data_IF_157944584128
#
_entry.id   IF_157944584128
#
_cell.length_a   1.000
_cell.length_b   1.000
_cell.length_c   1.000
_cell.angle_alpha   90.00
_cell.angle_beta   90.00
_cell.angle_gamma   90.00
#
_symmetry.space_group_name_H-M   'P 1'
#
loop_
_entity.id
_entity.type
_entity.pdbx_description
1 polymer ?
#
# COMPACT_ATOMS: atom_id res chain seq x y z
N UNK A 1 9.36 -19.47 6.23
CA UNK A 1 8.92 -18.51 6.66
C UNK A 1 7.52 -18.46 6.62
N UNK A 2 6.92 -18.17 7.83
CA UNK A 2 5.62 -18.57 8.37
C UNK A 2 4.76 -17.81 7.32
N UNK A 3 3.41 -18.79 7.56
CA UNK A 3 2.01 -18.41 6.21
C UNK A 3 2.04 -16.80 6.80
N UNK A 4 1.61 -16.12 5.56
CA UNK A 4 1.20 -14.78 5.97
C UNK A 4 -0.16 -14.73 6.83
N UNK A 5 -0.17 -13.88 6.78
CA UNK A 5 -1.49 -13.16 8.31
C UNK A 5 -2.70 -12.81 6.92
N UNK A 6 -1.91 -11.79 6.21
CA UNK A 6 -3.08 -11.42 5.17
C UNK A 6 -2.27 -11.71 3.73
N UNK A 7 -3.48 -11.93 2.52
CA UNK A 7 -2.39 -12.26 1.32
C UNK A 7 -3.54 -11.09 0.45
N UNK A 8 -3.00 -10.21 -0.41
CA UNK A 8 -3.60 -10.02 -1.64
C UNK A 8 -2.53 -10.32 -2.69
N UNK A 9 -3.30 -11.26 -4.07
CA UNK A 9 -3.01 -11.60 -4.63
C UNK A 9 -3.56 -11.01 -5.94
N UNK A 10 -2.95 -10.26 -7.24
CA UNK A 10 -3.29 -10.26 -8.66
C UNK A 10 -4.69 -9.00 -8.35
N UNK A 11 -4.76 -7.79 -7.29
CA UNK A 11 -5.88 -7.35 -7.13
C UNK A 11 -6.18 -6.50 -8.07
N UNK A 12 -7.31 -6.17 -9.22
CA UNK A 12 -7.24 -5.17 -9.76
C UNK A 12 -8.79 -4.28 -9.04
N UNK A 13 -8.75 -3.06 -9.16
CA UNK A 13 -9.55 -2.16 -9.00
C UNK A 13 -9.69 -0.55 -9.87
N UNK A 14 -10.55 -0.77 -10.69
CA UNK A 14 -11.02 0.33 -11.36
C UNK A 14 -12.30 1.04 -11.27
N UNK A 15 -11.75 2.52 -11.37
CA UNK A 15 -13.15 3.75 -11.64
C UNK A 15 -13.16 4.33 -12.58
N UNK A 16 -13.66 3.62 -13.67
CA UNK A 16 -14.05 4.32 -15.06
C UNK A 16 -12.92 3.36 -16.04
N UNK A 17 -12.27 4.19 -17.16
CA UNK A 17 -11.64 3.58 -17.85
C UNK A 17 -10.27 3.38 -18.29
N UNK A 18 -9.66 3.97 -16.86
CA UNK A 18 -8.49 2.87 -16.49
C UNK A 18 -8.57 2.21 -14.90
N UNK A 19 -7.44 1.31 -15.05
CA UNK A 19 -7.42 1.00 -13.37
C UNK A 19 -6.57 1.37 -12.67
N UNK A 20 -7.14 1.65 -11.55
CA UNK A 20 -6.55 1.76 -10.60
C UNK A 20 -5.33 1.01 -9.60
N UNK A 21 -5.82 0.05 -9.33
CA UNK A 21 -4.78 -0.97 -9.40
C UNK A 21 -5.09 -2.57 -10.49
N UNK A 22 -3.57 -2.69 -10.60
CA UNK A 22 -3.49 -3.63 -11.86
C UNK A 22 -2.49 -4.68 -11.61
N UNK A 23 -3.07 -5.93 -11.35
CA UNK A 23 -2.14 -6.58 -10.18
C UNK A 23 -1.87 -6.41 -9.07
N UNK A 24 -2.17 -5.86 -8.38
CA UNK A 24 -1.01 -5.05 -6.76
C UNK A 24 -1.45 -6.88 -5.74
N UNK A 25 -0.14 -6.34 -5.40
CA UNK A 25 -0.09 -7.69 -4.32
C UNK A 25 0.27 -7.05 -2.74
N UNK A 26 0.00 -7.71 -1.81
CA UNK A 26 0.57 -7.56 -0.16
C UNK A 26 0.55 -8.81 0.53
N UNK A 27 1.17 -8.59 1.18
CA UNK A 27 1.95 -9.98 1.72
C UNK A 27 2.28 -9.54 3.21
N UNK A 28 1.30 -9.94 4.40
CA UNK A 28 1.42 -9.08 5.53
C UNK A 28 1.93 -10.66 6.50
N UNK A 29 2.82 -10.51 7.37
CA UNK A 29 3.28 -11.94 8.09
C UNK A 29 2.96 -10.88 9.35
N UNK A 30 2.96 -12.12 10.72
CA UNK A 30 3.24 -11.65 12.09
C UNK A 30 4.51 -10.66 12.34
N UNK A 31 4.24 -9.63 13.10
CA UNK A 31 4.81 -8.72 13.37
C UNK A 31 5.86 -8.05 12.29
N UNK A 32 5.44 -8.18 10.97
CA UNK A 32 5.67 -7.53 9.98
C UNK A 32 5.53 -5.64 10.17
N UNK A 33 6.45 -5.09 9.89
CA UNK A 33 6.64 -3.78 9.55
C UNK A 33 6.65 -2.87 8.25
N UNK A 34 5.79 -2.68 7.89
CA UNK A 34 5.33 -2.39 5.84
C UNK A 34 4.83 -1.13 6.53
N UNK A 35 5.76 -0.26 5.06
CA UNK A 35 5.26 1.16 4.65
C UNK A 35 5.04 1.01 2.85
N UNK A 36 3.89 1.55 2.82
CA UNK A 36 2.96 1.37 1.41
C UNK A 36 3.21 2.94 1.40
N UNK A 37 4.17 2.99 0.00
CA UNK A 37 4.66 4.46 -0.69
C UNK A 37 4.19 4.56 -2.09
N UNK A 38 3.69 5.33 -2.36
CA UNK A 38 3.42 6.38 -3.74
C UNK A 38 3.12 7.69 -3.72
N UNK A 39 2.45 8.01 -5.19
CA UNK A 39 2.28 8.83 -5.81
C UNK A 39 1.30 9.08 -5.15
N UNK A 40 0.62 9.95 -4.70
CA UNK A 40 -0.83 10.77 -4.30
C UNK A 40 -1.76 10.38 -5.40
N UNK A 41 -3.00 9.59 -4.78
CA UNK A 41 -4.48 9.19 -6.00
C UNK A 41 -3.59 7.98 -6.38
N UNK A 42 -2.37 7.10 -6.19
CA UNK A 42 -2.23 5.99 -6.86
C UNK A 42 -2.65 4.76 -6.39
N UNK A 43 -3.38 4.73 -5.48
CA UNK A 43 -4.41 3.74 -5.24
C UNK A 43 -4.06 2.85 -3.17
N UNK A 44 -3.12 3.74 -2.81
CA UNK A 44 -2.28 3.79 -1.73
C UNK A 44 -3.80 2.97 -0.82
N UNK A 45 -4.90 3.92 -0.32
CA UNK A 45 -5.86 3.92 0.66
C UNK A 45 -6.74 2.89 0.18
N UNK A 46 -6.87 2.68 -1.55
CA UNK A 46 -7.39 1.85 -1.93
C UNK A 46 -7.37 0.56 -2.17
N UNK A 47 -5.75 0.01 -1.80
CA UNK A 47 -5.31 -1.14 -1.75
C UNK A 47 -5.49 -1.31 0.26
N UNK A 48 -5.38 -0.32 0.68
CA UNK A 48 -5.68 -0.67 2.13
C UNK A 48 -6.76 -0.76 2.48
N UNK A 49 -7.89 -0.42 1.63
CA UNK A 49 -9.35 -0.56 1.83
C UNK A 49 -9.61 -1.56 1.40
N UNK A 50 -9.25 -2.53 0.18
CA UNK A 50 -9.03 -3.46 -0.02
C UNK A 50 -8.47 -4.66 0.80
N UNK A 51 -7.59 -4.35 1.82
CA UNK A 51 -7.03 -5.20 2.47
C UNK A 51 -7.51 -5.51 3.53
N UNK A 52 -8.71 -4.43 4.24
CA UNK A 52 -9.54 -4.30 5.12
C UNK A 52 -10.54 -5.26 4.73
N UNK A 53 -11.04 -5.30 3.28
CA UNK A 53 -12.47 -5.82 2.80
C UNK A 53 -13.40 -4.80 2.94
N UNK A 54 -13.05 -3.54 3.08
CA UNK A 54 -13.68 -2.66 2.92
C UNK A 54 -14.42 -2.47 1.27
N UNK A 55 -13.70 -2.35 0.73
CA UNK A 55 -13.67 -2.38 -0.71
C UNK A 55 -13.58 -3.92 -1.80
N UNK A 56 -14.49 -4.40 -2.40
CA UNK A 56 -14.39 -5.48 -3.01
C UNK A 56 -13.72 -5.64 -4.51
N UNK A 57 -12.69 -6.22 -4.65
CA UNK A 57 -11.60 -5.70 -6.24
C UNK A 57 -12.68 -6.74 -7.00
N UNK A 58 -12.34 -5.98 -8.45
CA UNK A 58 -13.20 -6.47 -9.90
C UNK A 58 -12.78 -8.14 -10.19
N UNK A 59 -11.51 -8.12 -9.51
CA UNK A 59 -10.40 -9.37 -9.62
C UNK A 59 -9.70 -9.88 -8.83
N UNK A 60 -8.83 -10.84 -8.72
CA UNK A 60 -7.90 -11.04 -7.84
C UNK A 60 -8.53 -12.06 -6.66
N UNK A 61 -7.49 -11.77 -5.35
CA UNK A 61 -7.60 -12.98 -4.49
C UNK A 61 -7.31 -12.44 -3.02
N UNK A 62 -8.15 -11.99 -2.49
CA UNK A 62 -7.88 -11.70 -0.73
C UNK A 62 -8.12 -12.64 -0.15
N UNK A 63 -7.00 -13.40 0.90
CA UNK A 63 -7.16 -13.67 1.90
C UNK A 63 -6.64 -13.53 3.03
N UNK A 64 -7.85 -13.37 4.02
CA UNK A 64 -7.10 -13.34 5.92
C UNK A 64 -7.34 -15.08 6.63
N UNK A 65 -6.19 -14.76 7.20
CA UNK A 65 -5.71 -15.97 7.71
C UNK A 65 -7.29 -16.43 8.78
N UNK A 66 -8.25 -17.65 8.63
CA UNK A 66 -9.39 -17.55 9.63
C UNK A 66 -8.29 -17.37 11.48
N UNK A 67 -9.57 -16.51 11.98
CA UNK A 67 -8.96 -16.42 13.56
C UNK A 67 -8.15 -14.74 13.47
N UNK A 68 -7.76 -14.23 13.29
CA UNK A 68 -6.85 -13.14 12.55
C UNK A 68 -7.66 -11.88 12.54
N UNK A 69 -7.22 -11.31 13.68
CA UNK A 69 -7.91 -9.98 13.90
C UNK A 69 -7.66 -8.64 13.07
N UNK A 70 -8.06 -7.76 12.30
CA UNK A 70 -7.72 -7.05 11.63
C UNK A 70 -8.00 -5.64 11.83
N UNK A 71 -7.62 -4.53 12.32
CA UNK A 71 -8.29 -3.26 12.41
C UNK A 71 -7.69 -2.24 11.14
N UNK A 72 -8.48 -1.02 10.58
CA UNK A 72 -7.99 -0.92 9.81
C UNK A 72 -8.23 1.27 10.15
N UNK A 73 -7.32 2.03 10.30
CA UNK A 73 -7.64 3.63 10.61
C UNK A 73 -7.80 3.68 9.00
N UNK A 74 -9.25 4.84 8.69
CA UNK A 74 -9.06 5.03 7.46
C UNK A 74 -8.38 6.86 7.60
N UNK A 75 -8.41 7.74 6.42
CA UNK A 75 -7.89 8.62 6.61
C UNK A 75 -9.33 9.67 7.23
N UNK A 76 -10.47 9.38 6.88
CA UNK A 76 -11.24 10.09 7.55
C UNK A 76 -12.00 9.18 8.52
N UNK A 77 -11.92 9.45 9.83
CA UNK A 77 -12.41 8.00 10.68
C UNK A 77 -14.00 8.88 10.91
N UNK A 78 -15.37 7.96 10.70
CA UNK A 78 -16.31 8.02 11.29
C UNK A 78 -16.62 7.35 12.61
N UNK A 79 -16.66 8.70 13.26
CA UNK A 79 -17.47 8.12 14.72
C UNK A 79 -18.88 8.02 15.03
N UNK A 80 -19.82 9.14 14.22
CA UNK A 80 -21.36 9.44 14.33
C UNK A 80 -22.04 8.44 14.99
N UNK A 81 -20.89 6.74 14.71
CA UNK A 81 -22.37 5.58 15.27
C UNK A 81 -22.14 5.44 16.77
N UNK A 82 -21.07 6.33 17.70
CA UNK A 82 -20.76 6.47 19.21
C UNK A 82 -21.03 7.57 19.72
N UNK A 83 -21.88 7.16 21.29
CA UNK A 83 -22.38 8.12 21.79
C UNK A 83 -20.92 9.08 22.46
N UNK A 84 -20.18 8.39 22.43
CA UNK A 84 -18.34 8.96 23.45
C UNK A 84 -17.21 8.45 22.64
N UNK A 85 -16.37 8.76 23.14
CA UNK A 85 -15.08 8.16 22.25
C UNK A 85 -14.59 7.11 23.33
N UNK A 86 -15.25 6.89 24.36
CA UNK A 86 -14.79 5.16 25.20
C UNK A 86 -15.52 4.28 24.67
N UNK A 87 -17.17 5.02 24.35
CA UNK A 87 -17.86 3.50 23.42
C UNK A 87 -17.00 3.08 21.97
N UNK A 88 -16.17 4.47 21.13
CA UNK A 88 -15.56 4.06 19.98
C UNK A 88 -14.94 3.36 20.37
N UNK A 89 -13.94 3.37 21.19
CA UNK A 89 -12.42 2.93 21.91
C UNK A 89 -12.59 0.94 22.37
N UNK A 90 -13.82 1.08 22.61
CA UNK A 90 -14.08 -0.64 23.41
C UNK A 90 -15.16 -1.43 22.31
N UNK A 91 -14.86 -1.16 20.67
CA UNK A 91 -15.67 -1.36 19.27
C UNK A 91 -14.18 -2.66 19.46
N UNK A 92 -14.98 -4.03 19.67
CA UNK A 92 -14.32 -5.25 19.37
C UNK A 92 -13.06 -5.68 20.65
N UNK A 93 -13.02 -5.09 21.71
CA UNK A 93 -12.52 -5.28 23.17
C UNK A 93 -13.39 -6.34 23.48
N UNK A 94 -13.07 -7.55 24.16
CA UNK A 94 -13.79 -8.70 24.90
C UNK A 94 -14.23 -7.84 26.08
N UNK A 95 -15.35 -8.60 26.68
CA UNK A 95 -15.62 -8.21 28.24
C UNK A 95 -14.89 -8.09 29.01
N UNK A 96 -14.26 -7.24 30.12
CA UNK A 96 -13.74 -7.37 31.39
C UNK A 96 -12.49 -7.02 31.59
N UNK A 97 -11.52 -6.94 31.35
CA UNK A 97 -9.90 -6.33 30.84
C UNK A 97 -10.01 -5.34 30.06
N UNK A 98 -10.85 -5.33 29.20
CA UNK A 98 -10.52 -4.43 27.67
C UNK A 98 -10.99 -3.30 27.65
N UNK A 99 -12.01 -3.07 28.87
CA UNK A 99 -12.71 -1.42 29.17
C UNK A 99 -11.30 -0.51 30.05
N UNK A 100 -10.82 -1.35 30.52
CA UNK A 100 -9.57 -0.38 31.61
C UNK A 100 -8.93 -0.48 30.24
N UNK A 101 -8.13 -0.93 29.38
CA UNK A 101 -7.24 -0.72 28.18
C UNK A 101 -7.27 0.45 27.57
N UNK A 102 -8.82 0.29 26.47
CA UNK A 102 -9.73 0.90 26.07
C UNK A 102 -9.58 2.96 26.83
N UNK A 103 -9.44 2.81 28.21
CA UNK A 103 -9.52 4.11 28.44
C UNK A 103 -8.13 4.02 28.74
N UNK A 104 -7.22 3.66 29.13
CA UNK A 104 -6.04 3.97 29.27
C UNK A 104 -5.60 4.46 28.05
N UNK A 105 -5.90 3.78 26.89
CA UNK A 105 -5.20 4.64 25.42
C UNK A 105 -5.86 5.85 25.53
N UNK A 106 -6.93 5.70 25.39
CA UNK A 106 -8.00 7.53 25.62
C UNK A 106 -6.90 8.61 26.16
N UNK A 107 -6.63 7.93 27.69
CA UNK A 107 -6.19 8.72 28.44
C UNK A 107 -4.52 9.23 27.97
N UNK A 108 -4.00 7.98 27.47
CA UNK A 108 -2.36 8.45 26.73
C UNK A 108 -2.76 9.50 25.36
N UNK A 109 -3.90 9.34 25.03
CA UNK A 109 -3.97 10.25 23.94
C UNK A 109 -4.51 11.49 24.28
N UNK A 110 -4.67 12.01 25.31
CA UNK A 110 -4.78 13.14 25.67
C UNK A 110 -6.57 13.18 25.60
N UNK A 111 -7.55 12.41 25.42
CA UNK A 111 -8.81 12.22 25.87
C UNK A 111 -9.39 11.43 27.22
N UNK A 112 -10.13 11.91 27.83
CA UNK A 112 -11.05 11.27 29.18
C UNK A 112 -12.02 10.53 28.74
N UNK A 113 -12.47 10.05 27.85
CA UNK A 113 -13.77 9.37 27.45
C UNK A 113 -14.88 9.49 27.18
N UNK A 114 -15.51 10.48 27.84
CA UNK A 114 -16.44 11.41 28.00
C UNK A 114 -16.92 11.95 26.64
N UNK A 115 -16.06 12.34 26.16
CA UNK A 115 -16.55 13.05 24.77
C UNK A 115 -17.36 12.39 23.86
N UNK A 116 -18.74 13.36 23.47
CA UNK A 116 -19.14 13.09 22.22
C UNK A 116 -18.59 13.21 20.93
N UNK A 117 -18.44 12.36 20.25
CA UNK A 117 -18.03 12.42 18.92
C UNK A 117 -18.38 13.48 18.21
N UNK A 118 -19.37 13.86 18.46
CA UNK A 118 -19.82 14.95 17.09
C UNK A 118 -19.47 16.38 18.09
N UNK A 119 -18.53 16.47 18.67
CA UNK A 119 -18.30 17.87 19.00
C UNK A 119 -16.71 17.67 18.95
N UNK A 120 -16.11 16.90 18.16
CA UNK A 120 -14.48 16.82 18.44
C UNK A 120 -13.62 17.46 17.52
N UNK A 121 -12.68 18.26 17.85
CA UNK A 121 -11.87 18.97 17.00
C UNK A 121 -11.15 17.40 15.84
N UNK A 122 -11.00 17.92 15.18
CA UNK A 122 -9.96 17.04 14.11
C UNK A 122 -9.15 16.15 14.50
N UNK A 123 -8.27 16.82 15.51
CA UNK A 123 -7.06 16.42 16.40
C UNK A 123 -7.66 14.93 17.08
N UNK A 124 -8.61 15.74 17.68
CA UNK A 124 -9.30 15.00 19.16
C UNK A 124 -10.25 13.51 18.10
N UNK A 125 -10.65 13.78 16.89
CA UNK A 125 -11.46 12.51 16.33
C UNK A 125 -10.49 11.94 15.83
N UNK A 126 -9.09 12.34 15.44
CA UNK A 126 -8.06 11.16 14.85
C UNK A 126 -7.28 10.62 16.32
N UNK A 127 -7.18 10.74 17.44
CA UNK A 127 -6.80 10.33 18.44
C UNK A 127 -7.56 9.22 18.99
N UNK A 128 -8.85 9.73 19.20
CA UNK A 128 -10.14 8.95 19.42
C UNK A 128 -10.48 7.54 18.21
N UNK A 129 -10.10 7.71 17.18
CA UNK A 129 -10.24 6.56 16.02
C UNK A 129 -8.75 5.86 16.52
N UNK A 130 -7.75 6.74 16.44
CA UNK A 130 -6.47 5.72 17.04
C UNK A 130 -6.57 4.70 17.94
N UNK A 131 -7.12 5.26 18.88
CA UNK A 131 -7.45 4.70 20.56
C UNK A 131 -8.43 3.70 20.00
N UNK A 132 -9.50 3.60 19.32
CA UNK A 132 -10.24 2.49 18.68
C UNK A 132 -9.76 1.28 18.24
N UNK A 133 -8.49 2.13 17.14
CA UNK A 133 -8.05 0.23 16.61
C UNK A 133 -6.98 0.27 17.75
N UNK A 134 -6.49 0.57 18.13
CA UNK A 134 -5.06 -0.26 18.92
C UNK A 134 -5.72 -0.70 20.43
N UNK A 135 -6.64 -0.31 20.83
CA UNK A 135 -7.06 -0.55 22.05
C UNK A 135 -7.64 -2.47 22.31
N UNK A 136 -8.15 -3.02 20.52
CA UNK A 136 -8.03 -4.20 20.63
C UNK A 136 -7.15 -4.98 20.50
N UNK A 137 -5.73 -4.77 20.20
CA UNK A 137 -4.48 -4.85 19.98
C UNK A 137 -4.81 -6.27 18.79
N UNK A 138 -4.92 -5.75 17.82
CA UNK A 138 -5.05 -6.25 16.76
C UNK A 138 -4.07 -7.32 16.18
N UNK A 139 -3.96 -8.59 15.58
CA UNK A 139 -3.20 -9.17 14.80
C UNK A 139 -2.56 -7.91 13.26
N UNK A 140 -3.60 -7.62 12.77
CA UNK A 140 -3.26 -6.80 11.75
C UNK A 140 -3.52 -5.57 11.94
N UNK A 141 -2.59 -4.27 11.36
CA UNK A 141 -3.22 -3.29 11.82
C UNK A 141 -2.73 -2.15 10.80
N UNK A 142 -3.83 -1.38 10.00
CA UNK A 142 -3.65 -0.98 8.98
C UNK A 142 -3.88 0.30 9.10
N UNK A 143 -3.02 1.12 8.38
CA UNK A 143 -2.76 2.77 8.96
C UNK A 143 -3.04 3.82 7.72
N UNK A 144 -3.83 4.46 7.44
CA UNK A 144 -4.01 5.67 6.34
C UNK A 144 -3.60 6.65 7.03
N UNK A 145 -2.70 7.60 6.67
CA UNK A 145 -2.19 8.84 7.21
C UNK A 145 -2.59 8.50 8.94
N UNK A 146 -1.56 7.77 9.63
CA UNK A 146 -2.05 7.92 11.13
C UNK A 146 -1.27 9.20 11.97
N UNK A 147 -0.84 10.29 11.65
CA UNK A 147 0.04 10.68 11.81
C UNK A 147 -0.45 12.99 11.57
N UNK A 148 -1.74 12.42 10.46
CA UNK A 148 -2.30 13.72 10.06
C UNK A 148 -3.33 14.30 11.46
N UNK A 149 -2.73 15.66 11.70
CA UNK A 149 -3.44 16.76 12.34
C UNK A 149 -3.10 16.26 13.97
N UNK A 150 -1.83 15.61 13.95
CA UNK A 150 -1.63 15.09 15.30
C UNK A 150 -0.23 15.69 15.92
N UNK A 151 -0.01 16.09 16.96
CA UNK A 151 0.98 17.30 17.44
C UNK A 151 2.55 16.36 18.05
N UNK A 152 3.63 16.88 17.80
CA UNK A 152 4.63 15.73 17.93
C UNK A 152 4.59 14.54 18.96
N UNK A 153 4.38 15.48 20.67
CA UNK A 153 4.42 14.22 21.46
C UNK A 153 3.45 13.09 21.54
N UNK A 154 2.32 13.18 20.30
CA UNK A 154 1.03 12.33 20.42
C UNK A 154 2.09 11.74 19.25
N UNK A 155 2.57 11.80 17.92
CA UNK A 155 3.33 11.09 17.44
C UNK A 155 4.40 10.27 17.55
N UNK A 156 5.12 10.78 18.68
CA UNK A 156 6.51 10.60 19.54
C UNK A 156 5.78 9.35 20.14
N UNK A 157 4.66 9.65 21.11
CA UNK A 157 4.00 8.45 21.24
C UNK A 157 3.77 6.87 20.85
N UNK A 158 2.96 7.44 19.37
CA UNK A 158 2.27 6.52 18.70
C UNK A 158 3.73 5.55 18.48
N UNK A 159 5.43 6.04 18.00
CA UNK A 159 6.11 5.83 17.44
C UNK A 159 6.91 4.38 18.34
N UNK A 160 6.47 4.66 19.82
CA UNK A 160 7.04 3.77 21.23
C UNK A 160 5.87 2.46 20.97
N UNK A 161 4.31 2.63 20.90
CA UNK A 161 3.63 1.71 21.09
C UNK A 161 3.55 0.86 19.52
N UNK A 162 3.88 1.65 18.41
CA UNK A 162 4.22 0.64 17.55
C UNK A 162 4.94 -0.65 17.50
N UNK A 163 6.28 0.11 18.15
CA UNK A 163 7.72 -0.36 17.92
C UNK A 163 7.58 -1.62 19.24
N UNK A 164 6.76 -1.13 20.18
CA UNK A 164 6.15 -2.20 21.50
C UNK A 164 4.85 -3.20 21.17
N UNK A 165 4.45 -2.80 20.02
CA UNK A 165 3.38 -3.79 19.74
C UNK A 165 3.74 -5.51 18.48
N UNK A 166 3.40 -6.13 18.99
CA UNK A 166 3.23 -7.91 18.22
C UNK A 166 2.46 -7.55 16.72
N UNK A 167 1.28 -6.88 17.24
CA UNK A 167 0.70 -6.33 15.61
C UNK A 167 1.28 -6.66 15.05
N UNK A 168 1.19 -7.06 13.51
CA UNK A 168 1.83 -7.12 12.16
C UNK A 168 1.31 -5.33 11.98
N UNK A 169 2.02 -4.54 11.03
CA UNK A 169 1.88 -3.27 10.76
C UNK A 169 1.96 -2.80 9.42
N UNK A 170 1.17 -2.03 8.63
CA UNK A 170 0.72 -1.46 7.54
C UNK A 170 0.43 -0.05 7.66
N UNK A 171 1.24 0.74 6.82
CA UNK A 171 1.25 2.34 7.10
C UNK A 171 1.64 2.59 5.84
N UNK A 172 0.34 3.42 5.65
CA UNK A 172 0.79 4.92 4.76
C UNK A 172 0.73 6.49 5.41
N UNK A 173 1.55 7.18 5.21
CA UNK A 173 2.08 8.32 5.64
C UNK A 173 2.60 8.97 4.70
N UNK A 174 2.77 10.41 5.18
CA UNK A 174 3.49 11.70 4.82
C UNK A 174 5.24 11.66 5.36
N UNK A 175 4.93 11.50 6.11
CA UNK A 175 5.92 11.84 7.38
C UNK A 175 6.74 11.12 7.55
N UNK A 176 8.15 11.12 6.97
CA UNK A 176 9.28 10.72 6.84
C UNK A 176 9.88 9.59 7.19
N UNK A 177 10.05 11.04 8.54
CA UNK A 177 10.90 10.25 9.77
C UNK A 177 10.02 9.29 10.37
N UNK A 178 8.61 9.43 10.48
CA UNK A 178 7.62 8.53 11.53
C UNK A 178 7.78 7.12 10.79
N UNK A 179 7.86 6.91 9.18
CA UNK A 179 7.96 6.14 8.23
C UNK A 179 9.36 5.23 8.92
N UNK A 180 10.80 6.17 8.23
CA UNK A 180 12.30 5.92 8.77
C UNK A 180 12.26 5.09 10.22
N UNK A 181 11.58 5.46 11.19
CA UNK A 181 12.02 4.74 12.27
C UNK A 181 10.63 3.66 12.71
N UNK A 182 10.03 3.03 12.18
CA UNK A 182 8.99 1.96 12.24
C UNK A 182 9.25 1.30 11.09
N UNK A 183 9.36 1.22 10.07
CA UNK A 183 9.14 0.82 8.79
C UNK A 183 10.24 -0.33 8.66
N UNK A 184 10.46 -1.76 8.30
CA UNK A 184 11.34 -2.74 8.09
C UNK A 184 11.54 -3.42 6.83
N UNK A 185 10.03 -2.93 5.85
CA UNK A 185 10.04 -3.22 4.91
C UNK A 185 9.33 -2.16 3.94
N UNK A 186 9.20 -1.98 2.95
CA UNK A 186 9.01 -1.09 1.50
C UNK A 186 8.05 -1.71 0.86
N UNK A 187 6.81 -1.40 0.44
CA UNK A 187 5.50 -1.42 -0.28
C UNK A 187 5.85 -0.77 -1.51
N UNK A 188 6.06 -0.31 -2.45
CA UNK A 188 6.01 0.75 -3.79
C UNK A 188 5.00 0.47 -4.38
N UNK A 189 3.23 1.32 -4.24
CA UNK A 189 2.85 0.89 -5.27
C UNK A 189 3.02 2.31 -6.66
N UNK A 190 3.62 1.57 -7.82
CA UNK A 190 2.98 2.20 -9.01
C UNK A 190 2.82 1.69 -10.16
N UNK A 191 1.84 2.59 -11.10
CA UNK A 191 1.42 2.31 -12.12
C UNK A 191 0.50 0.88 -12.11
N UNK A 192 -0.15 1.25 -10.89
CA UNK A 192 -1.10 0.00 -10.04
C UNK A 192 -0.87 -1.60 -9.68
N UNK A 193 0.82 -1.41 -9.70
CA UNK A 193 1.31 -2.42 -9.24
C UNK A 193 2.01 -2.40 -8.34
N UNK A 194 2.50 -3.34 -7.33
CA UNK A 194 3.28 -2.83 -5.55
C UNK A 194 4.57 -3.95 -6.77
N UNK A 195 5.40 -3.43 -5.81
CA UNK A 195 6.90 -3.85 -5.49
C UNK A 195 7.62 -3.91 -4.38
N UNK A 196 8.06 -4.89 -3.63
CA UNK A 196 8.75 -5.22 -1.97
C UNK A 196 10.04 -4.80 -1.96
N UNK A 197 10.08 -4.08 -1.38
CA UNK A 197 11.77 -3.82 -0.59
C UNK A 197 11.28 -4.37 0.68
N UNK A 198 12.28 -5.18 0.82
CA UNK A 198 12.95 -5.73 2.31
C UNK A 198 13.46 -4.99 3.59
N UNK A 199 13.46 -3.96 3.11
CA UNK A 199 13.96 -3.43 3.77
C UNK A 199 13.24 -1.70 4.31
N UNK A 200 13.32 -0.77 5.24
CA UNK A 200 12.93 0.51 5.66
C UNK A 200 12.84 0.97 4.70
N UNK A 201 12.47 2.16 5.02
CA UNK A 201 11.75 3.27 4.21
C UNK A 201 12.99 4.03 3.60
N UNK A 202 14.13 4.35 4.75
CA UNK A 202 15.45 5.15 5.00
C UNK A 202 15.89 4.77 3.49
N UNK A 203 16.03 3.53 3.42
CA UNK A 203 16.57 2.48 1.63
C UNK A 203 16.01 2.55 0.21
N UNK A 204 14.55 3.52 0.38
CA UNK A 204 13.57 3.01 -0.43
C UNK A 204 14.41 4.26 -1.63
N UNK A 205 14.08 5.49 -1.26
CA UNK A 205 14.99 6.31 -2.47
C UNK A 205 16.15 5.90 -3.56
N UNK A 206 17.03 5.34 -2.98
CA UNK A 206 18.13 5.45 -3.93
C UNK A 206 17.77 3.86 -4.33
N UNK A 207 16.92 2.69 -4.05
CA UNK A 207 16.57 1.78 -4.46
C UNK A 207 15.45 1.98 -5.47
N UNK A 208 14.52 3.04 -5.43
CA UNK A 208 13.57 3.29 -6.57
C UNK A 208 14.41 4.12 -7.82
N UNK A 209 15.15 4.85 -7.32
CA UNK A 209 16.23 5.48 -8.67
C UNK A 209 17.21 4.44 -9.49
N UNK A 210 17.28 3.37 -8.49
CA UNK A 210 18.37 2.51 -9.34
C UNK A 210 17.56 1.48 -9.92
N UNK A 211 16.03 0.89 -9.55
CA UNK A 211 15.24 0.64 -10.00
C UNK A 211 14.94 1.02 -11.12
N UNK A 212 14.24 2.26 -11.04
CA UNK A 212 13.49 3.01 -12.72
C UNK A 212 15.00 2.99 -13.92
N UNK A 213 16.14 3.41 -12.98
CA UNK A 213 17.43 3.53 -14.30
C UNK A 213 17.40 2.09 -14.92
N UNK A 214 17.59 1.11 -14.43
CA UNK A 214 17.19 -0.37 -14.53
C UNK A 214 16.59 -0.46 -15.47
N UNK A 215 15.44 -0.70 -15.64
CA UNK A 215 14.06 -0.49 -16.36
C UNK A 215 14.28 0.37 -17.58
N UNK A 216 14.90 1.86 -17.31
CA UNK A 216 14.57 2.79 -18.84
C UNK A 216 15.87 1.73 -19.39
N UNK A 217 17.30 1.30 -19.05
CA UNK A 217 18.12 0.77 -19.91
C UNK A 217 17.37 -0.44 -20.57
N UNK A 218 16.67 -1.27 -19.66
CA UNK A 218 16.31 -2.71 -20.64
C UNK A 218 15.47 -2.44 -21.49
N UNK A 219 14.50 -1.17 -21.20
CA UNK A 219 13.60 -0.68 -21.98
C UNK A 219 14.41 -0.14 -23.52
N UNK A 220 15.60 0.35 -23.22
CA UNK A 220 16.40 1.19 -24.40
C UNK A 220 17.03 -0.26 -25.00
N UNK A 221 17.13 -1.36 -24.45
CA UNK A 221 17.80 -2.21 -25.09
C UNK A 221 16.83 -3.07 -25.87
N UNK A 222 15.63 -3.34 -25.64
CA UNK A 222 14.23 -4.07 -26.38
C UNK A 222 13.66 -2.96 -27.18
N UNK A 223 14.08 -1.84 -27.10
CA UNK A 223 13.31 -0.87 -28.70
C UNK A 223 15.12 -0.74 -29.42
N UNK A 224 16.15 -0.99 -29.17
CA UNK A 224 17.33 -1.68 -30.10
C UNK A 224 17.12 -2.53 -30.77
N UNK A 225 17.01 -3.96 -29.88
CA UNK A 225 16.70 -5.20 -31.01
C UNK A 225 15.32 -5.15 -31.45
N UNK A 226 14.09 -4.31 -31.38
CA UNK A 226 13.16 -3.92 -31.85
C UNK A 226 13.79 -3.64 -33.40
N UNK A 227 13.95 -2.47 -33.33
CA UNK A 227 14.95 -1.48 -34.19
C UNK A 227 15.69 -2.44 -35.23
N UNK A 228 16.27 -3.18 -34.61
CA UNK A 228 17.74 -4.45 -35.43
C UNK A 228 16.92 -5.56 -36.41
N UNK A 229 15.71 -5.84 -35.57
CA UNK A 229 15.29 -7.01 -36.32
C UNK A 229 14.47 -6.30 -37.44
N UNK A 230 13.87 -5.62 -36.81
CA UNK A 230 12.82 -4.55 -38.25
C UNK A 230 13.50 -3.75 -39.78
N UNK A 231 14.71 -3.61 -38.97
CA UNK A 231 16.06 -2.99 -40.24
C UNK A 231 16.39 -4.15 -40.99
N UNK A 232 16.81 -5.35 -40.18
CA UNK A 232 17.28 -6.74 -41.06
C UNK A 232 16.12 -7.01 -41.66
N UNK A 233 14.61 -7.30 -41.88
CA UNK A 233 13.36 -7.47 -42.39
C UNK A 233 13.19 -6.57 -43.61
N UNK A 234 13.21 -5.49 -43.52
CA UNK A 234 13.09 -4.37 -44.47
C UNK A 234 14.20 -4.44 -45.72
N UNK A 235 16.02 -5.10 -45.26
CA UNK A 235 16.68 -5.39 -45.86
C UNK A 235 16.49 -6.75 -47.20
N UNK A 236 15.42 -7.16 -47.32
CA UNK A 236 15.23 -7.79 -47.90
C UNK A 236 15.85 -9.14 -48.16
N UNK A 237 15.91 -10.12 -47.51
CA UNK A 237 16.70 -11.09 -48.12
C UNK A 237 15.82 -12.56 -48.51
N UNK A 238 16.11 -12.28 -50.16
CA UNK A 238 15.04 -13.07 -51.31
C UNK A 238 15.11 -14.67 -51.03
N UNK A 239 16.24 -15.10 -49.88
CA UNK A 239 16.79 -16.55 -50.32
C UNK A 239 16.06 -17.45 -48.95
N UNK A 240 14.93 -17.18 -48.50
CA UNK A 240 14.83 -18.20 -47.06
C UNK A 240 13.22 -18.14 -46.58
N UNK A 241 12.04 -18.70 -47.10
CA UNK A 241 10.87 -18.30 -46.57
C UNK A 241 11.14 -18.46 -45.05
N UNK A 242 11.05 -19.72 -45.39
CA UNK A 242 10.63 -20.75 -43.48
C UNK A 242 12.03 -19.78 -42.24
N UNK A 243 12.93 -19.18 -42.82
CA UNK A 243 14.05 -18.48 -42.12
C UNK A 243 13.61 -17.26 -41.19
N UNK A 244 12.62 -16.77 -42.45
CA UNK A 244 12.29 -15.35 -42.30
C UNK A 244 10.71 -15.15 -41.53
N UNK A 245 10.28 -16.21 -41.38
CA UNK A 245 8.68 -16.53 -40.29
C UNK A 245 8.93 -16.94 -38.88
N UNK A 246 10.42 -17.31 -38.90
CA UNK A 246 10.67 -17.63 -37.32
C UNK A 246 11.32 -16.46 -37.22
N UNK A 247 11.76 -15.43 -37.54
CA UNK A 247 11.73 -14.09 -37.24
C UNK A 247 11.09 -13.29 -36.93
N UNK A 248 10.23 -13.30 -37.99
CA UNK A 248 8.54 -12.11 -38.22
C UNK A 248 8.27 -12.32 -37.07
N UNK A 249 7.91 -13.91 -36.58
CA UNK A 249 7.19 -14.23 -35.22
C UNK A 249 8.05 -13.97 -33.83
N UNK A 250 9.34 -14.06 -33.72
CA UNK A 250 10.10 -13.62 -32.94
C UNK A 250 9.62 -11.60 -32.50
N UNK A 251 10.29 -10.58 -33.61
CA UNK A 251 9.55 -9.42 -33.46
C UNK A 251 8.54 -8.79 -33.72
N UNK A 252 7.24 -9.97 -33.92
CA UNK A 252 5.71 -9.79 -33.01
C UNK A 252 5.87 -9.68 -31.58
N UNK A 253 7.06 -11.22 -31.30
CA UNK A 253 6.84 -11.32 -29.92
C UNK A 253 7.44 -9.65 -29.16
N UNK A 254 8.59 -9.13 -29.43
CA UNK A 254 9.24 -8.24 -28.80
C UNK A 254 8.77 -6.83 -29.44
N UNK A 255 7.60 -6.87 -30.27
CA UNK A 255 6.53 -5.73 -30.16
C UNK A 255 5.58 -5.92 -29.17
N UNK A 256 5.23 -6.95 -29.02
CA UNK A 256 3.93 -7.56 -28.24
C UNK A 256 4.21 -7.28 -26.57
N UNK A 257 5.86 -7.56 -26.30
CA UNK A 257 6.45 -6.90 -25.13
C UNK A 257 6.93 -5.46 -25.02
N UNK A 258 6.97 -4.95 -25.83
CA UNK A 258 7.36 -3.68 -25.75
C UNK A 258 5.83 -2.66 -25.55
N UNK A 259 4.96 -3.11 -26.29
CA UNK A 259 3.72 -2.88 -26.15
C UNK A 259 2.74 -2.89 -24.66
N UNK A 260 3.04 -4.48 -23.94
CA UNK A 260 2.62 -4.51 -22.79
C UNK A 260 3.61 -3.29 -21.75
N UNK A 261 4.73 -3.72 -21.96
CA UNK A 261 5.77 -2.50 -20.96
C UNK A 261 5.62 -1.10 -21.37
N UNK A 262 4.92 -0.54 -22.35
CA UNK A 262 4.28 0.62 -22.64
C UNK A 262 2.86 0.56 -21.62
N UNK A 263 2.09 -0.05 -21.80
CA UNK A 263 0.93 -0.29 -20.95
C UNK A 263 1.15 0.30 -20.14
N UNK A 264 2.09 -0.57 -19.14
CA UNK A 264 2.38 -0.23 -17.68
C UNK A 264 3.00 1.31 -18.22
N UNK A 265 3.49 2.04 -18.69
CA UNK A 265 4.07 3.07 -18.93
C UNK A 265 3.23 4.47 -19.45
N UNK A 266 2.46 4.69 -19.64
CA UNK A 266 1.62 4.66 -20.04
C UNK A 266 0.98 6.73 -19.56
N UNK A 267 1.22 6.38 -18.31
CA UNK A 267 1.15 6.30 -16.95
C UNK A 267 2.00 7.75 -16.47
N UNK A 268 3.28 7.53 -17.06
CA UNK A 268 4.31 8.11 -16.21
C UNK A 268 4.81 9.22 -17.09
N UNK A 269 4.33 9.94 -18.54
CA UNK A 269 4.54 11.07 -19.33
C UNK A 269 3.67 11.95 -18.95
N UNK A 270 2.27 12.08 -18.32
CA UNK A 270 1.49 13.37 -18.68
C UNK A 270 1.73 14.21 -17.42
N UNK A 271 3.06 14.06 -16.23
CA UNK A 271 2.66 14.54 -15.30
C UNK A 271 4.21 15.22 -14.94
N UNK A 272 4.81 15.69 -15.95
CA UNK A 272 5.80 16.69 -15.68
C UNK A 272 5.78 17.81 -16.69
N UNK A 273 4.39 18.68 -16.47
CA UNK A 273 4.08 19.66 -16.80
C UNK A 273 2.93 20.20 -15.56
N UNK A 274 3.20 20.86 -14.70
CA UNK A 274 2.98 21.73 -13.84
C UNK A 274 3.89 22.10 -12.16
#
# INVERSE_FOLDING_TARGET
VPPPLLTLQDIRVGFGTKPLLDGAELFVSAGDRLCLVGRNGCGKSTLLKVAAGAVVPDSGERFLRPGVTLRYLAQEPDLSAFSTTLAAAQVGVGPGENSHRARTMLNQLGLSGEESPAHLSGGEARRAALAQVLAPAPDILLLDEPTNHLDLPTIEFLEREFAAMRSAVVIVSHDRRFLENLSRATVWLNDGTTYRLNKGFADFEPWRDDFLEHRKIEQHKLKRKIAAEASWLNKGVTARRRRNMGRLRALMELRKKQKEQRAEHGNLSMTVSE
#
